data_IF_309644879979
#
_entry.id   IF_309644879979
#
_cell.length_a   1.000
_cell.length_b   1.000
_cell.length_c   1.000
_cell.angle_alpha   90.00
_cell.angle_beta   90.00
_cell.angle_gamma   90.00
#
_symmetry.space_group_name_H-M   'P 1'
#
loop_
_entity.id
_entity.type
_entity.pdbx_description
1 polymer ?
#
# COMPACT_ATOMS: atom_id res chain seq x y z
N UNK A 1 -45.19 54.13 16.59
CA UNK A 1 -45.05 53.32 15.50
C UNK A 1 -44.12 53.75 14.45
N UNK A 2 -42.91 53.21 14.15
CA UNK A 2 -42.17 51.89 15.13
C UNK A 2 -40.40 52.31 14.25
N UNK A 3 -39.76 52.40 14.85
CA UNK A 3 -38.11 51.85 15.42
C UNK A 3 -37.84 51.02 13.44
N UNK A 4 -36.62 50.61 13.49
CA UNK A 4 -35.23 50.52 14.15
C UNK A 4 -34.29 50.27 12.53
N UNK A 5 -33.38 51.07 12.51
CA UNK A 5 -32.27 50.14 12.16
C UNK A 5 -30.73 50.77 12.52
N UNK A 6 -30.03 49.98 13.38
CA UNK A 6 -28.39 50.42 13.50
C UNK A 6 -27.45 49.95 12.32
N UNK A 7 -26.40 50.31 12.26
CA UNK A 7 -25.19 49.55 12.20
C UNK A 7 -24.12 49.82 13.54
N UNK A 8 -23.44 48.67 13.37
CA UNK A 8 -22.46 47.91 15.00
C UNK A 8 -20.99 48.54 14.02
N UNK A 9 -20.38 49.27 14.52
CA UNK A 9 -18.96 48.78 14.36
C UNK A 9 -18.12 50.02 15.30
N UNK A 10 -16.76 49.30 16.45
CA UNK A 10 -15.94 49.91 16.94
C UNK A 10 -15.51 50.05 18.08
N UNK A 11 -15.14 49.05 18.80
CA UNK A 11 -14.19 48.61 19.97
C UNK A 11 -13.16 48.44 19.64
N UNK A 12 -12.29 49.67 19.90
CA UNK A 12 -10.64 49.42 19.27
C UNK A 12 -9.94 48.46 20.89
N UNK A 13 -8.51 48.37 20.20
CA UNK A 13 -7.95 47.64 20.95
C UNK A 13 -6.91 47.79 22.02
N UNK A 14 -6.95 46.73 23.02
CA UNK A 14 -5.92 46.87 24.30
C UNK A 14 -4.97 45.84 24.21
N UNK A 15 -4.03 46.45 23.24
CA UNK A 15 -2.22 45.58 23.11
C UNK A 15 -1.94 45.86 24.40
N UNK A 16 -1.36 44.83 25.02
CA UNK A 16 -0.47 44.94 26.47
C UNK A 16 0.99 43.65 25.86
N UNK A 17 2.21 44.33 26.02
CA UNK A 17 3.17 43.65 25.59
C UNK A 17 3.91 43.57 26.87
N UNK A 18 4.75 41.98 26.76
CA UNK A 18 5.18 41.32 27.84
C UNK A 18 7.03 41.55 26.98
N UNK A 19 7.55 42.43 27.61
CA UNK A 19 9.06 42.80 27.69
C UNK A 19 9.49 41.45 28.70
N UNK A 20 10.77 41.46 28.28
CA UNK A 20 12.01 40.69 29.32
C UNK A 20 12.55 41.74 29.96
N UNK A 21 13.83 41.41 31.51
CA UNK A 21 14.47 41.00 31.42
C UNK A 21 14.98 40.86 32.85
N UNK A 22 15.66 39.51 33.37
CA UNK A 22 16.76 39.08 34.47
C UNK A 22 17.37 40.51 35.38
N UNK A 23 16.81 40.44 36.50
CA UNK A 23 17.96 41.23 37.53
C UNK A 23 18.36 40.31 38.67
N UNK A 24 19.43 39.77 39.39
CA UNK A 24 20.19 39.51 39.65
C UNK A 24 20.53 40.20 41.18
N UNK A 25 20.35 39.72 42.41
CA UNK A 25 20.84 40.08 43.81
C UNK A 25 21.45 38.74 44.57
N UNK A 26 22.63 38.72 44.88
CA UNK A 26 23.03 37.40 45.92
C UNK A 26 23.22 38.35 47.26
N UNK A 27 23.06 37.30 48.59
CA UNK A 27 23.43 37.52 49.88
C UNK A 27 22.39 36.91 50.82
N UNK A 28 23.25 36.10 51.70
CA UNK A 28 24.59 35.52 52.36
C UNK A 28 24.65 34.15 53.45
N UNK A 29 25.09 33.39 53.63
CA UNK A 29 25.70 33.02 54.72
C UNK A 29 24.79 32.12 55.41
N UNK A 30 25.07 30.86 56.13
CA UNK A 30 25.16 30.36 57.23
C UNK A 30 25.77 28.68 56.90
N UNK A 31 26.87 28.32 57.81
CA UNK A 31 27.66 27.87 58.51
C UNK A 31 27.54 25.87 58.66
N UNK A 32 28.33 25.15 58.04
CA UNK A 32 29.31 24.28 58.66
C UNK A 32 28.61 22.82 59.29
N UNK A 33 29.55 22.02 59.09
CA UNK A 33 30.70 21.17 58.75
C UNK A 33 30.25 19.32 58.41
N UNK A 34 31.20 19.20 57.29
CA UNK A 34 32.04 17.51 57.48
C UNK A 34 31.44 16.00 57.79
N UNK A 35 30.94 15.02 56.84
CA UNK A 35 31.75 14.23 57.36
C UNK A 35 31.76 12.81 56.17
N UNK A 36 33.13 12.65 56.04
CA UNK A 36 32.97 11.34 55.05
C UNK A 36 33.63 10.25 55.49
N UNK A 37 32.55 9.49 54.95
CA UNK A 37 32.67 8.03 55.41
C UNK A 37 33.46 7.54 53.81
N UNK A 38 34.53 6.40 54.33
CA UNK A 38 35.08 5.30 53.14
C UNK A 38 34.12 4.15 53.15
N UNK A 39 33.41 3.43 52.70
CA UNK A 39 34.00 2.42 52.43
C UNK A 39 33.31 1.33 50.51
N UNK A 40 33.96 0.87 50.09
CA UNK A 40 33.36 0.34 48.48
C UNK A 40 32.13 -0.75 48.84
N UNK A 41 31.61 -1.30 48.02
CA UNK A 41 32.36 -2.42 46.99
C UNK A 41 31.80 -2.02 45.42
N UNK A 42 32.43 -2.57 44.77
CA UNK A 42 32.29 -3.16 43.32
C UNK A 42 31.38 -3.54 43.28
N UNK A 43 29.73 -2.34 42.95
CA UNK A 43 28.48 -3.70 42.39
C UNK A 43 28.61 -4.10 40.87
N UNK A 44 28.91 -5.18 41.05
CA UNK A 44 28.92 -6.21 39.77
C UNK A 44 27.46 -5.68 39.42
N UNK A 45 27.92 -5.49 37.82
CA UNK A 45 26.72 -4.73 36.88
C UNK A 45 26.30 -6.15 36.69
N UNK A 46 24.90 -6.56 37.23
CA UNK A 46 24.04 -7.97 36.85
C UNK A 46 24.48 -7.23 35.13
N UNK A 47 24.95 -7.71 34.55
CA UNK A 47 24.20 -7.94 32.73
C UNK A 47 22.79 -8.24 32.86
N UNK A 48 22.20 -6.98 32.42
CA UNK A 48 20.69 -6.73 32.12
C UNK A 48 20.28 -8.03 31.03
N UNK A 49 19.73 -8.69 31.01
CA UNK A 49 18.92 -9.50 30.08
C UNK A 49 18.61 -8.96 29.28
N UNK A 50 18.69 -8.43 28.12
CA UNK A 50 18.53 -7.40 26.76
C UNK A 50 16.92 -7.49 26.81
N UNK A 51 15.86 -6.74 27.63
CA UNK A 51 15.26 -6.61 27.36
C UNK A 51 14.71 -4.80 26.68
N UNK A 52 14.82 -5.66 25.75
CA UNK A 52 14.38 -4.35 24.47
C UNK A 52 13.88 -3.73 24.56
N UNK A 53 14.19 -2.03 25.10
CA UNK A 53 13.27 -0.91 25.57
C UNK A 53 12.45 -1.20 23.84
N UNK A 54 10.89 -0.83 24.14
CA UNK A 54 9.96 -1.00 23.54
C UNK A 54 9.93 0.34 22.23
N UNK A 55 10.64 1.09 22.41
CA UNK A 55 11.18 2.49 21.51
C UNK A 55 12.04 1.67 20.65
N UNK A 56 12.97 1.04 21.10
CA UNK A 56 14.25 0.20 20.10
C UNK A 56 13.54 -0.70 19.37
N UNK A 57 12.82 -1.49 20.00
CA UNK A 57 11.71 -2.84 19.11
C UNK A 57 11.02 -1.91 17.95
N UNK A 58 10.21 -1.03 18.29
CA UNK A 58 9.26 -0.39 17.15
C UNK A 58 9.99 0.14 16.47
N UNK A 59 11.62 0.76 16.24
CA UNK A 59 12.10 1.41 15.36
C UNK A 59 12.88 -0.03 14.41
N UNK A 60 13.31 -0.97 14.93
CA UNK A 60 13.79 -2.17 14.34
C UNK A 60 12.60 -2.38 13.14
N UNK A 61 11.23 -2.68 13.89
CA UNK A 61 10.07 -3.04 12.97
C UNK A 61 9.93 -2.00 11.47
N UNK A 62 10.19 -0.73 11.98
CA UNK A 62 9.79 0.47 10.69
C UNK A 62 10.74 -0.10 9.83
N UNK A 63 12.38 -0.44 9.97
CA UNK A 63 13.14 -0.27 9.49
C UNK A 63 12.96 -1.68 8.83
N UNK A 64 12.69 -2.67 8.98
CA UNK A 64 12.11 -3.94 8.24
C UNK A 64 11.11 -3.77 7.39
N UNK A 65 10.23 -3.04 7.41
CA UNK A 65 8.59 -3.03 6.95
C UNK A 65 9.66 -2.06 5.90
N UNK A 66 9.92 -0.50 6.10
CA UNK A 66 10.61 -0.04 4.71
C UNK A 66 11.76 -1.16 3.92
N UNK A 67 12.52 -2.11 4.49
CA UNK A 67 13.47 -2.88 3.50
C UNK A 67 12.14 -4.04 2.94
N UNK A 68 11.61 -4.43 3.52
CA UNK A 68 10.46 -5.31 2.47
C UNK A 68 9.69 -4.38 1.69
N UNK A 69 9.47 -2.92 1.44
CA UNK A 69 8.46 -2.25 0.90
C UNK A 69 9.40 -2.12 -0.23
N UNK A 70 11.24 -1.44 -0.09
CA UNK A 70 11.97 -1.31 -1.13
C UNK A 70 12.56 -2.85 -1.86
N UNK A 71 12.48 -3.46 -1.14
CA UNK A 71 12.39 -5.10 -2.06
C UNK A 71 11.24 -5.71 -3.08
N UNK A 72 10.08 -5.48 -2.82
CA UNK A 72 9.08 -5.41 -3.46
C UNK A 72 9.16 -4.51 -4.52
N UNK A 73 9.04 -3.17 -4.31
CA UNK A 73 9.50 -2.48 -5.40
C UNK A 73 10.75 -2.88 -6.54
N UNK A 74 11.68 -3.34 -5.75
CA UNK A 74 12.66 -3.81 -7.02
C UNK A 74 12.12 -5.26 -7.48
N UNK A 75 11.45 -6.41 -7.26
CA UNK A 75 10.70 -7.30 -7.60
C UNK A 75 9.96 -7.08 -8.75
N UNK A 76 8.93 -5.64 -8.46
CA UNK A 76 7.61 -5.35 -8.90
C UNK A 76 8.40 -4.83 -10.30
N UNK A 77 9.29 -3.80 -10.57
CA UNK A 77 10.43 -3.16 -11.28
C UNK A 77 10.55 -4.50 -12.04
N UNK A 78 11.81 -4.98 -11.71
CA UNK A 78 12.17 -5.87 -12.27
C UNK A 78 11.55 -7.10 -13.61
N UNK A 79 10.43 -7.65 -12.56
CA UNK A 79 9.61 -8.76 -13.59
C UNK A 79 9.19 -7.72 -14.80
N UNK A 80 8.37 -6.25 -14.03
CA UNK A 80 7.73 -5.00 -15.17
C UNK A 80 8.95 -4.92 -16.58
N UNK A 81 10.02 -4.70 -15.95
CA UNK A 81 10.77 -4.19 -16.73
C UNK A 81 11.39 -5.43 -18.08
N UNK A 82 11.68 -6.34 -17.59
CA UNK A 82 11.97 -7.70 -18.18
C UNK A 82 10.82 -8.41 -18.80
N UNK A 83 9.68 -8.48 -18.22
CA UNK A 83 8.39 -8.99 -19.21
C UNK A 83 8.68 -8.07 -20.63
N UNK A 84 8.78 -6.90 -20.21
CA UNK A 84 8.40 -5.38 -21.38
C UNK A 84 9.51 -5.76 -22.22
N UNK A 85 10.51 -5.58 -21.81
CA UNK A 85 11.56 -5.65 -22.91
C UNK A 85 11.60 -7.11 -23.72
N UNK A 86 11.20 -8.24 -23.34
CA UNK A 86 10.75 -9.58 -24.24
C UNK A 86 9.77 -9.47 -25.07
N UNK A 87 8.59 -9.06 -24.58
CA UNK A 87 7.74 -8.91 -25.64
C UNK A 87 7.65 -7.51 -26.67
N UNK A 88 8.59 -6.48 -25.88
CA UNK A 88 8.29 -5.45 -27.71
C UNK A 88 9.93 -5.87 -27.90
N UNK A 89 10.19 -6.80 -28.03
CA UNK A 89 11.74 -7.31 -28.94
C UNK A 89 10.63 -8.25 -29.82
N UNK A 90 9.74 -8.75 -29.25
CA UNK A 90 8.79 -9.58 -30.18
C UNK A 90 7.71 -9.20 -31.58
N UNK A 91 7.82 -7.42 -31.48
CA UNK A 91 6.86 -6.72 -31.96
C UNK A 91 5.74 -6.21 -31.38
N UNK A 92 5.44 -6.71 -30.29
CA UNK A 92 3.68 -6.74 -29.67
C UNK A 92 2.54 -7.13 -30.57
N UNK A 93 2.78 -8.09 -31.42
CA UNK A 93 2.07 -9.04 -32.22
C UNK A 93 1.22 -10.35 -31.25
N UNK A 94 0.16 -10.54 -31.32
CA UNK A 94 -0.38 -11.87 -30.91
C UNK A 94 -0.60 -11.98 -29.39
N UNK A 95 0.42 -12.75 -28.75
CA UNK A 95 0.69 -13.51 -27.04
C UNK A 95 1.58 -12.42 -27.09
N UNK A 96 2.12 -11.44 -27.32
CA UNK A 96 3.68 -10.81 -26.85
C UNK A 96 2.65 -9.28 -26.56
N UNK A 97 1.62 -8.90 -26.88
CA UNK A 97 0.92 -7.91 -26.73
C UNK A 97 -0.30 -8.05 -25.45
N UNK A 98 -0.76 -9.29 -25.45
CA UNK A 98 -1.31 -9.86 -24.13
C UNK A 98 -0.32 -9.89 -23.11
N UNK A 99 0.70 -10.51 -23.34
CA UNK A 99 1.76 -10.83 -22.34
C UNK A 99 2.35 -9.23 -21.88
N UNK A 100 2.49 -8.31 -22.79
CA UNK A 100 2.83 -6.80 -22.13
C UNK A 100 1.87 -6.30 -21.43
N UNK A 101 0.25 -5.74 -21.97
CA UNK A 101 -0.67 -5.44 -21.59
C UNK A 101 -1.11 -6.07 -19.89
N UNK A 102 -1.07 -6.94 -19.79
CA UNK A 102 -1.25 -7.69 -18.87
C UNK A 102 -0.40 -7.56 -17.61
N UNK A 103 1.10 -7.64 -17.42
CA UNK A 103 2.14 -7.34 -17.10
C UNK A 103 2.24 -6.13 -16.63
N UNK A 104 1.97 -5.12 -17.69
CA UNK A 104 2.02 -3.56 -17.21
C UNK A 104 0.96 -3.42 -16.16
N UNK A 105 -0.40 -3.98 -16.78
CA UNK A 105 -1.61 -3.71 -16.16
C UNK A 105 -1.47 -3.97 -14.41
N UNK A 106 -1.45 -5.53 -14.30
CA UNK A 106 -1.79 -6.08 -12.88
C UNK A 106 -0.22 -6.43 -12.53
N UNK A 107 0.67 -6.59 -13.19
CA UNK A 107 1.70 -6.79 -11.82
C UNK A 107 2.53 -5.45 -11.59
N UNK A 108 2.36 -4.26 -12.42
CA UNK A 108 2.78 -2.71 -12.33
C UNK A 108 1.95 -1.95 -12.00
N UNK A 109 0.94 -1.77 -12.35
CA UNK A 109 -0.03 -0.37 -12.10
C UNK A 109 -0.95 -1.09 -10.62
N UNK A 110 -1.46 -2.31 -10.86
CA UNK A 110 -2.33 -2.56 -9.92
C UNK A 110 -1.87 -3.29 -8.46
N UNK A 111 -0.36 -3.57 -8.64
CA UNK A 111 0.45 -3.40 -7.66
C UNK A 111 1.07 -2.00 -7.09
N UNK A 112 1.31 -1.14 -7.51
CA UNK A 112 1.56 0.32 -7.03
C UNK A 112 0.38 0.65 -6.45
N UNK A 113 -0.87 0.22 -7.03
CA UNK A 113 -2.18 0.64 -6.81
C UNK A 113 -2.24 0.29 -5.82
N UNK A 114 -2.62 -0.88 -5.32
CA UNK A 114 -2.40 -1.24 -3.91
C UNK A 114 -1.27 -0.89 -2.58
N UNK A 115 -0.31 -0.66 -3.55
CA UNK A 115 0.68 -0.47 -2.27
C UNK A 115 0.59 1.19 -1.76
N UNK A 116 -0.20 1.78 -2.91
CA UNK A 116 -0.26 3.51 -2.44
C UNK A 116 -0.81 3.81 -0.76
N UNK A 117 -1.58 3.17 -0.17
CA UNK A 117 -2.66 2.89 0.88
C UNK A 117 -1.78 2.56 2.04
N UNK A 118 -0.48 1.85 1.48
CA UNK A 118 0.12 1.52 2.82
C UNK A 118 1.03 2.03 3.55
N UNK A 119 1.15 2.47 4.80
CA UNK A 119 1.75 3.53 5.63
C UNK A 119 2.90 3.69 5.29
N UNK A 120 3.75 2.38 5.48
CA UNK A 120 5.22 2.21 5.19
C UNK A 120 5.79 2.45 3.90
N UNK A 121 4.27 2.53 2.48
CA UNK A 121 5.29 3.04 1.41
C UNK A 121 5.93 4.33 1.39
N UNK A 122 7.33 3.73 0.70
CA UNK A 122 8.22 5.16 0.68
C UNK A 122 7.56 6.00 -0.15
N UNK A 123 7.30 5.41 -1.70
CA UNK A 123 6.86 6.36 -2.67
C UNK A 123 5.39 7.41 -2.13
N UNK A 124 4.95 7.18 -1.78
CA UNK A 124 3.56 7.94 -0.80
C UNK A 124 3.62 8.35 0.47
N UNK A 125 4.24 7.45 1.59
CA UNK A 125 4.44 8.24 2.73
C UNK A 125 3.79 9.40 2.78
N UNK A 126 4.42 10.23 2.37
CA UNK A 126 4.48 11.97 2.84
C UNK A 126 3.17 12.67 1.95
N UNK A 127 1.89 11.47 1.31
CA UNK A 127 1.09 12.56 0.50
C UNK A 127 0.07 12.14 1.75
N UNK A 128 -1.28 13.28 1.72
CA UNK A 128 -2.46 13.43 2.35
C UNK A 128 -3.25 12.34 1.39
N UNK A 129 -4.31 11.66 2.70
CA UNK A 129 -4.94 10.50 2.36
C UNK A 129 -5.52 11.33 0.88
N UNK A 130 -6.29 12.04 0.53
CA UNK A 130 -6.96 12.56 -0.79
C UNK A 130 -6.08 12.26 -1.73
N UNK A 131 -4.84 12.69 -2.09
CA UNK A 131 -3.58 12.98 -2.85
C UNK A 131 -3.64 10.93 -3.45
N UNK A 132 -3.41 10.22 -1.97
CA UNK A 132 -3.49 8.90 -2.07
C UNK A 132 -4.95 7.99 -3.07
N UNK A 133 -5.59 8.30 -2.00
CA UNK A 133 -7.07 8.29 -3.00
C UNK A 133 -6.69 8.41 -4.69
N UNK A 134 -6.60 9.64 -4.96
CA UNK A 134 -6.55 10.02 -6.37
C UNK A 134 -5.60 9.34 -7.03
N UNK A 135 -4.34 9.34 -6.69
CA UNK A 135 -3.20 8.68 -7.28
C UNK A 135 -3.71 6.39 -7.49
N UNK A 136 -4.40 6.53 -6.12
CA UNK A 136 -5.05 4.58 -6.18
C UNK A 136 -6.32 4.51 -7.16
N UNK A 137 -7.14 5.41 -6.98
CA UNK A 137 -8.14 4.85 -8.34
C UNK A 137 -7.62 5.37 -9.92
N UNK A 138 -6.83 6.18 -10.11
CA UNK A 138 -5.94 6.39 -11.74
C UNK A 138 -5.43 5.14 -11.60
N UNK A 139 -4.48 4.59 -10.94
CA UNK A 139 -3.70 3.42 -11.49
C UNK A 139 -4.26 2.20 -11.19
N UNK A 140 -5.17 2.51 -10.31
CA UNK A 140 -6.08 0.64 -10.71
C UNK A 140 -7.06 0.97 -12.17
N UNK A 141 -7.34 2.01 -12.45
CA UNK A 141 -8.11 2.11 -13.76
C UNK A 141 -7.58 1.97 -14.68
N UNK A 142 -6.02 2.02 -15.13
CA UNK A 142 -5.29 2.25 -16.23
C UNK A 142 -4.80 0.67 -15.82
N UNK A 143 -4.44 0.04 -14.74
CA UNK A 143 -4.28 -1.12 -14.64
C UNK A 143 -5.16 -1.90 -14.80
N UNK A 144 -5.88 -1.81 -14.56
CA UNK A 144 -7.35 -2.99 -14.78
C UNK A 144 -7.51 -2.98 -16.22
N UNK A 145 -7.88 -1.60 -16.73
CA UNK A 145 -8.16 -1.36 -18.37
C UNK A 145 -7.01 -2.11 -18.93
N UNK A 146 -5.70 -2.25 -18.59
CA UNK A 146 -4.82 -2.63 -19.33
C UNK A 146 -4.76 -4.58 -19.75
N UNK A 147 -4.72 -4.70 -18.48
CA UNK A 147 -4.82 -6.19 -17.66
C UNK A 147 -6.15 -6.80 -18.29
N UNK A 148 -7.43 -6.14 -18.24
CA UNK A 148 -8.75 -6.66 -18.73
C UNK A 148 -8.71 -6.46 -20.30
N UNK A 149 -8.14 -5.56 -20.63
CA UNK A 149 -7.83 -5.93 -22.43
C UNK A 149 -6.72 -6.92 -22.92
N UNK A 150 -6.17 -7.11 -22.21
CA UNK A 150 -4.81 -8.25 -22.92
C UNK A 150 -4.85 -9.34 -22.54
N UNK A 151 -6.30 -9.53 -21.27
CA UNK A 151 -6.66 -10.48 -21.15
C UNK A 151 -7.48 -11.11 -22.48
N UNK A 152 -8.29 -10.25 -22.54
CA UNK A 152 -9.60 -10.60 -23.63
C UNK A 152 -8.97 -10.35 -25.15
N UNK A 153 -8.60 -9.40 -25.27
CA UNK A 153 -7.48 -9.99 -26.99
C UNK A 153 -6.83 -11.42 -26.87
N UNK A 154 -6.69 -12.26 -25.71
CA UNK A 154 -5.61 -13.58 -26.15
C UNK A 154 -7.13 -14.50 -25.77
N UNK A 155 -8.29 -13.89 -25.30
CA UNK A 155 -9.34 -14.93 -25.40
C UNK A 155 -10.08 -14.78 -26.77
N UNK A 156 -10.25 -13.93 -27.41
CA UNK A 156 -10.63 -13.79 -28.69
C UNK A 156 -9.58 -14.21 -29.59
N UNK A 157 -8.28 -14.45 -29.56
CA UNK A 157 -7.37 -15.07 -30.57
C UNK A 157 -7.75 -16.77 -30.32
N UNK A 158 -7.54 -17.16 -29.15
CA UNK A 158 -7.99 -18.94 -28.62
C UNK A 158 -9.52 -18.99 -28.78
N UNK A 159 -10.22 -18.04 -29.24
CA UNK A 159 -11.54 -18.49 -29.04
C UNK A 159 -12.48 -18.92 -27.85
N UNK A 160 -12.00 -18.49 -26.92
CA UNK A 160 -12.29 -18.54 -25.39
C UNK A 160 -11.87 -20.17 -25.18
N UNK A 161 -11.63 -21.05 -25.66
CA UNK A 161 -10.69 -22.43 -25.38
C UNK A 161 -10.08 -21.92 -23.81
N UNK A 162 -10.48 -23.06 -22.55
CA UNK A 162 -9.90 -22.31 -21.14
C UNK A 162 -8.82 -23.41 -21.15
N UNK A 163 -8.23 -24.14 -21.54
CA UNK A 163 -8.13 -25.47 -20.91
C UNK A 163 -6.86 -25.57 -19.57
N UNK A 164 -6.08 -24.76 -20.27
CA UNK A 164 -4.81 -24.36 -19.51
C UNK A 164 -5.09 -23.79 -17.93
N UNK A 165 -4.01 -24.43 -16.80
CA UNK A 165 -4.48 -23.92 -15.57
C UNK A 165 -3.89 -21.82 -15.82
N UNK A 166 -3.33 -21.57 -16.80
CA UNK A 166 -2.86 -20.44 -16.90
C UNK A 166 -4.58 -19.50 -17.20
N UNK A 167 -5.00 -20.45 -18.44
CA UNK A 167 -6.46 -19.71 -19.31
C UNK A 167 -7.53 -19.45 -18.06
N UNK A 168 -7.51 -20.93 -17.39
CA UNK A 168 -8.68 -20.60 -16.45
C UNK A 168 -8.36 -19.52 -15.48
N UNK A 169 -7.28 -19.47 -14.54
CA UNK A 169 -6.83 -18.25 -13.46
C UNK A 169 -7.21 -17.19 -14.35
N UNK A 170 -6.40 -16.82 -15.57
CA UNK A 170 -6.97 -15.81 -16.41
C UNK A 170 -8.59 -14.99 -16.77
N UNK A 171 -8.86 -15.72 -16.92
CA UNK A 171 -10.58 -15.59 -16.75
C UNK A 171 -10.64 -15.37 -15.51
N UNK A 172 -11.03 -15.87 -14.57
CA UNK A 172 -11.18 -15.57 -13.35
C UNK A 172 -10.71 -14.09 -12.98
N UNK A 173 -9.07 -13.94 -12.80
CA UNK A 173 -9.00 -12.39 -13.20
C UNK A 173 -9.65 -11.38 -13.81
N UNK A 174 -9.91 -11.54 -14.95
CA UNK A 174 -10.72 -10.41 -16.00
C UNK A 174 -12.07 -10.57 -15.22
N UNK A 175 -12.81 -11.40 -14.88
CA UNK A 175 -14.23 -11.47 -14.72
C UNK A 175 -13.62 -10.20 -12.94
N UNK A 176 -12.88 -10.75 -12.13
CA UNK A 176 -13.02 -10.68 -10.77
C UNK A 176 -12.29 -8.53 -10.76
N UNK A 177 -11.45 -8.67 -12.33
CA UNK A 177 -11.34 -7.24 -12.29
C UNK A 177 -12.75 -6.35 -12.64
N UNK A 178 -13.38 -6.71 -13.84
CA UNK A 178 -14.69 -6.05 -13.73
C UNK A 178 -15.67 -5.69 -12.93
N UNK A 179 -15.27 -6.90 -11.85
CA UNK A 179 -16.37 -6.62 -10.53
C UNK A 179 -15.95 -5.99 -9.87
N UNK A 180 -14.07 -5.62 -9.42
CA UNK A 180 -13.34 -4.83 -8.78
C UNK A 180 -13.53 -3.57 -9.07
N UNK A 181 -13.52 -3.01 -10.63
CA UNK A 181 -13.90 -1.55 -10.97
C UNK A 181 -15.65 -1.04 -11.17
N UNK A 182 -16.17 -2.00 -11.09
CA UNK A 182 -17.62 -1.64 -10.87
C UNK A 182 -17.54 -1.46 -9.85
N UNK A 183 -17.54 -1.89 -8.60
CA UNK A 183 -17.28 -1.71 -7.38
C UNK A 183 -16.60 -0.38 -6.99
N UNK A 184 -15.97 0.06 -7.47
CA UNK A 184 -14.65 1.06 -7.19
C UNK A 184 -15.71 2.36 -7.36
N UNK A 185 -16.08 1.84 -8.71
CA UNK A 185 -17.30 3.53 -9.46
C UNK A 185 -17.87 3.30 -8.45
N UNK A 186 -18.74 2.47 -7.88
CA UNK A 186 -20.36 2.38 -7.18
C UNK A 186 -19.46 3.28 -5.61
N UNK A 187 -17.92 3.10 -5.35
CA UNK A 187 -17.44 3.29 -3.98
C UNK A 187 -17.41 5.12 -4.33
N UNK A 188 -16.81 5.21 -5.71
CA UNK A 188 -16.61 7.10 -5.73
C UNK A 188 -17.67 7.73 -5.54
N UNK A 189 -18.81 6.82 -6.06
CA UNK A 189 -20.05 7.29 -5.98
C UNK A 189 -21.32 7.58 -4.93
N UNK A 190 -20.73 6.86 -3.76
CA UNK A 190 -21.04 6.80 -2.38
C UNK A 190 -22.00 7.52 -2.15
N UNK A 191 -21.83 8.97 -2.18
CA UNK A 191 -23.46 9.94 -1.89
C UNK A 191 -24.41 9.53 -2.68
N UNK A 192 -24.31 9.07 -4.17
CA UNK A 192 -25.73 8.88 -4.58
C UNK A 192 -26.40 7.47 -4.57
N UNK A 193 -25.38 6.86 -4.53
CA UNK A 193 -25.52 5.08 -4.32
C UNK A 193 -26.11 4.57 -2.91
N UNK A 194 -25.65 5.55 -1.81
CA UNK A 194 -26.31 5.14 -0.24
C UNK A 194 -27.74 4.78 -0.37
N UNK A 195 -28.66 4.65 -0.84
CA UNK A 195 -29.84 4.16 -1.22
C UNK A 195 -30.12 2.64 -1.31
N UNK A 196 -28.99 1.99 -1.74
CA UNK A 196 -28.95 0.62 -2.25
C UNK A 196 -28.23 -0.03 -1.01
N UNK A 197 -26.82 0.18 -1.05
CA UNK A 197 -25.97 -0.32 -0.41
C UNK A 197 -25.36 0.45 0.37
N UNK A 198 -24.92 0.10 1.51
CA UNK A 198 -24.05 1.13 2.57
C UNK A 198 -22.99 1.16 2.38
N UNK A 199 -22.62 2.56 2.33
CA UNK A 199 -21.01 2.74 2.18
C UNK A 199 -19.86 2.00 2.86
N UNK A 200 -20.01 1.43 4.20
CA UNK A 200 -19.27 0.43 4.81
C UNK A 200 -19.28 -1.00 3.87
N UNK A 201 -20.21 -1.40 3.40
CA UNK A 201 -20.56 -2.74 2.96
C UNK A 201 -19.94 -2.91 1.57
N UNK A 202 -20.13 -1.72 0.22
CA UNK A 202 -19.29 -1.55 -0.54
C UNK A 202 -18.16 -1.53 -0.64
N UNK A 203 -17.47 -0.74 0.47
CA UNK A 203 -16.19 -0.71 0.74
C UNK A 203 -15.56 -1.77 0.95
N UNK A 204 -16.09 -2.63 1.70
CA UNK A 204 -15.40 -3.86 2.28
C UNK A 204 -15.65 -4.85 1.40
N UNK A 205 -16.26 -5.02 0.34
CA UNK A 205 -16.81 -5.81 -0.67
C UNK A 205 -15.75 -5.37 -1.90
N UNK A 206 -15.34 -4.13 -2.52
CA UNK A 206 -14.31 -3.64 -3.55
C UNK A 206 -13.26 -3.91 -2.76
N UNK A 207 -12.64 -3.77 -1.66
CA UNK A 207 -11.43 -4.14 -1.02
C UNK A 207 -11.15 -5.79 -1.26
N UNK A 208 -11.99 -6.65 -0.74
CA UNK A 208 -12.24 -7.79 -1.15
C UNK A 208 -11.97 -8.53 -2.72
N UNK A 209 -12.65 -8.06 -3.26
CA UNK A 209 -12.48 -8.46 -4.68
C UNK A 209 -11.38 -8.03 -5.29
N UNK A 210 -10.98 -6.98 -5.23
CA UNK A 210 -9.59 -5.81 -5.47
C UNK A 210 -8.90 -7.03 -5.08
N UNK A 211 -8.27 -7.17 -4.13
CA UNK A 211 -7.75 -8.19 -3.25
C UNK A 211 -7.12 -9.57 -4.01
N UNK A 212 -8.68 -10.04 -4.45
CA UNK A 212 -9.07 -11.63 -4.66
C UNK A 212 -8.43 -11.05 -6.11
N UNK A 213 -8.80 -10.28 -6.87
CA UNK A 213 -8.23 -9.87 -8.14
C UNK A 213 -7.05 -9.89 -8.45
N UNK A 214 -6.00 -9.37 -7.93
CA UNK A 214 -4.89 -8.86 -7.45
C UNK A 214 -4.15 -10.77 -7.24
N UNK A 215 -4.39 -10.93 -6.38
CA UNK A 215 -3.81 -12.70 -5.81
C UNK A 215 -4.21 -13.40 -7.35
N UNK A 216 -5.37 -13.80 -8.01
CA UNK A 216 -5.40 -14.77 -8.98
C UNK A 216 -4.26 -13.81 -10.15
N UNK A 217 -4.96 -12.63 -10.15
CA UNK A 217 -3.62 -11.95 -11.62
C UNK A 217 -2.13 -12.78 -11.48
N UNK A 218 -1.28 -12.48 -10.16
CA UNK A 218 0.20 -12.74 -10.04
C UNK A 218 -0.16 -14.09 -10.10
N UNK A 219 -1.08 -15.21 -9.40
CA UNK A 219 -0.61 -16.41 -9.68
C UNK A 219 -1.02 -16.68 -10.77
N UNK A 220 -2.01 -16.09 -11.78
CA UNK A 220 -2.02 -16.38 -13.72
C UNK A 220 -0.82 -15.96 -14.14
N UNK A 221 -0.13 -14.68 -13.66
CA UNK A 221 1.17 -14.43 -14.39
C UNK A 221 1.96 -15.58 -13.62
N UNK A 222 2.47 -16.41 -12.62
CA UNK A 222 2.93 -17.49 -12.37
C UNK A 222 3.09 -18.64 -13.11
N UNK A 223 2.02 -18.74 -13.31
CA UNK A 223 1.43 -19.82 -14.56
C UNK A 223 1.64 -19.54 -15.81
N UNK A 224 1.84 -18.25 -16.25
CA UNK A 224 2.03 -17.46 -17.69
C UNK A 224 4.01 -17.43 -18.05
N UNK A 225 4.95 -17.83 -16.86
CA UNK A 225 6.19 -18.25 -17.14
C UNK A 225 6.21 -19.57 -17.40
N UNK A 226 5.12 -20.40 -16.93
CA UNK A 226 4.85 -22.26 -17.36
C UNK A 226 4.46 -22.52 -19.02
N UNK A 227 3.90 -21.38 -19.67
CA UNK A 227 3.36 -21.69 -20.69
C UNK A 227 4.50 -21.58 -21.83
N UNK A 228 4.03 -22.29 -23.35
CA UNK A 228 5.40 -22.41 -24.42
C UNK A 228 6.07 -21.20 -24.72
N UNK A 229 5.16 -19.90 -24.32
CA UNK A 229 5.74 -18.42 -25.42
C UNK A 229 6.40 -18.62 -24.35
N UNK A 230 6.67 -18.36 -22.91
CA UNK A 230 8.03 -18.07 -22.05
C UNK A 230 8.93 -18.83 -21.73
N UNK A 231 8.99 -20.44 -21.87
CA UNK A 231 9.50 -21.16 -21.91
C UNK A 231 10.38 -21.46 -23.34
N UNK A 232 9.90 -21.16 -24.42
CA UNK A 232 10.49 -21.10 -25.29
C UNK A 232 11.67 -19.83 -25.91
N UNK A 233 11.76 -18.69 -24.74
CA UNK A 233 12.44 -17.53 -25.04
C UNK A 233 13.51 -17.77 -23.08
N UNK A 234 13.70 -18.56 -22.71
CA UNK A 234 13.82 -18.06 -21.06
C UNK A 234 14.73 -19.53 -20.95
N UNK A 235 15.62 -19.37 -20.42
CA UNK A 235 16.18 -20.63 -19.62
C UNK A 235 15.52 -20.87 -18.69
N UNK A 236 15.52 -22.22 -18.03
CA UNK A 236 14.67 -22.84 -17.18
C UNK A 236 15.21 -22.17 -15.21
N UNK A 237 16.44 -21.89 -15.41
CA UNK A 237 16.84 -21.01 -14.06
C UNK A 237 16.09 -20.16 -14.37
N UNK A 238 16.12 -19.01 -15.04
CA UNK A 238 15.47 -17.37 -14.95
C UNK A 238 13.91 -17.58 -14.81
N UNK A 239 13.41 -18.78 -15.74
CA UNK A 239 11.70 -18.94 -15.35
C UNK A 239 11.67 -19.10 -13.97
N UNK A 240 12.38 -19.80 -13.46
CA UNK A 240 12.46 -19.93 -11.23
C UNK A 240 12.90 -18.66 -10.96
N UNK A 241 13.70 -17.79 -11.42
CA UNK A 241 13.69 -16.85 -10.68
C UNK A 241 12.20 -15.81 -11.07
N UNK A 242 12.04 -15.69 -12.15
CA UNK A 242 11.08 -15.23 -12.88
C UNK A 242 9.71 -15.24 -11.58
N UNK A 243 9.89 -16.81 -11.35
CA UNK A 243 8.32 -17.34 -10.48
C UNK A 243 8.86 -16.52 -9.05
N UNK A 244 9.88 -17.07 -8.63
CA UNK A 244 9.90 -16.38 -7.47
C UNK A 244 9.91 -15.14 -6.98
N UNK A 245 10.66 -14.30 -7.68
CA UNK A 245 10.45 -12.46 -7.67
C UNK A 245 8.57 -12.54 -8.17
N UNK A 246 8.08 -12.98 -8.46
CA UNK A 246 6.55 -12.43 -8.68
C UNK A 246 5.74 -12.84 -7.05
N UNK A 247 6.15 -14.01 -6.73
CA UNK A 247 5.65 -14.88 -5.75
C UNK A 247 6.16 -13.91 -4.36
N UNK A 248 7.05 -13.66 -4.32
CA UNK A 248 7.56 -12.75 -3.54
C UNK A 248 6.99 -11.25 -3.53
N UNK A 249 6.48 -10.48 -4.83
CA UNK A 249 6.22 -9.57 -4.91
C UNK A 249 4.77 -9.45 -4.09
N UNK A 250 3.56 -10.54 -4.97
CA UNK A 250 2.69 -11.22 -4.44
C UNK A 250 2.54 -11.40 -2.70
N UNK A 251 3.17 -11.85 -1.98
CA UNK A 251 3.09 -11.56 -0.63
C UNK A 251 3.42 -10.28 0.16
N UNK A 252 4.38 -9.68 -0.35
CA UNK A 252 5.22 -8.33 0.36
C UNK A 252 3.43 -7.19 -0.09
N UNK A 253 3.38 -7.38 -1.15
CA UNK A 253 1.59 -6.25 -1.54
C UNK A 253 0.78 -6.52 -0.82
N UNK A 254 0.51 -7.70 -0.55
CA UNK A 254 -0.90 -8.79 0.08
C UNK A 254 -0.53 -8.23 1.33
N UNK A 255 0.55 -7.72 2.17
CA UNK A 255 0.39 -7.84 3.51
C UNK A 255 -0.20 -6.38 4.17
N UNK A 256 -0.41 -5.13 3.46
CA UNK A 256 -1.21 -3.78 3.70
C UNK A 256 -2.08 -4.58 3.92
N UNK A 257 -3.52 -4.60 2.13
CA UNK A 257 -5.11 -5.15 2.52
C UNK A 257 -5.33 -6.27 3.59
N UNK A 258 -4.60 -7.11 3.16
CA UNK A 258 -4.76 -8.29 4.55
C UNK A 258 -5.15 -7.54 6.09
N UNK A 259 -3.89 -6.83 6.31
CA UNK A 259 -4.34 -6.09 7.52
C UNK A 259 -5.61 -5.27 7.34
N UNK A 260 -5.47 -4.28 6.32
CA UNK A 260 -6.96 -3.83 6.78
C UNK A 260 -7.87 -4.14 6.23
N UNK A 261 -8.27 -5.34 5.54
CA UNK A 261 -9.52 -6.58 5.48
C UNK A 261 -9.57 -6.91 6.91
N UNK A 262 -8.25 -8.08 7.65
CA UNK A 262 -8.59 -8.50 9.32
C UNK A 262 -9.26 -7.76 9.87
N UNK A 263 -8.86 -6.13 10.21
CA UNK A 263 -9.47 -5.42 10.75
C UNK A 263 -10.79 -4.55 10.99
N UNK A 264 -11.28 -4.60 9.48
CA UNK A 264 -12.55 -4.69 9.22
C UNK A 264 -13.58 -5.57 9.29
N UNK A 265 -13.00 -7.01 9.58
CA UNK A 265 -13.91 -7.95 9.87
C UNK A 265 -14.14 -7.77 11.40
N UNK A 266 -12.90 -8.06 11.88
CA UNK A 266 -12.78 -7.74 13.32
C UNK A 266 -13.69 -6.96 13.75
N UNK A 267 -13.88 -5.27 13.51
CA UNK A 267 -14.66 -3.94 13.57
C UNK A 267 -15.87 -4.99 13.58
N UNK A 268 -16.46 -5.51 12.09
CA UNK A 268 -17.93 -6.07 12.28
C UNK A 268 -18.35 -6.88 13.25
N UNK A 269 -17.64 -7.89 13.47
CA UNK A 269 -17.93 -8.54 14.46
C UNK A 269 -18.24 -8.72 15.91
N UNK A 270 -17.52 -7.42 16.10
CA UNK A 270 -17.79 -6.88 17.51
C UNK A 270 -18.93 -5.92 16.90
N UNK A 271 -19.21 -5.95 16.03
CA UNK A 271 -21.11 -4.81 16.39
C UNK A 271 -22.05 -6.12 16.48
N UNK A 272 -21.91 -6.86 16.54
CA UNK A 272 -23.23 -8.03 16.31
C UNK A 272 -22.70 -9.21 18.07
#
# INVERSE_FOLDING_TARGET
MAEVEQPFVSRSQRVVDYGSTIQTRLAASARLPSFVTIESPRRYSKMSHNTLSPHDSQTRWQRLEYFLNVLNQICIGFVTIYMSYLTLRTGLQGTSLHAWLVTIGFSFFMAEGVMIHYGGNVLTHSYKRHTKTTIHWILLTLGGCCGASGALIKMIQKGFSLHSTHGKLGFTAFILCLLAMTSGVSALFSARVKRLITPLLNKTFHNFLGFSCFVIALTTQYYGYQTGYFKSRSETDFQILMKCLTLTSLVLTSYGPLKALYQKCENISRQF
#
